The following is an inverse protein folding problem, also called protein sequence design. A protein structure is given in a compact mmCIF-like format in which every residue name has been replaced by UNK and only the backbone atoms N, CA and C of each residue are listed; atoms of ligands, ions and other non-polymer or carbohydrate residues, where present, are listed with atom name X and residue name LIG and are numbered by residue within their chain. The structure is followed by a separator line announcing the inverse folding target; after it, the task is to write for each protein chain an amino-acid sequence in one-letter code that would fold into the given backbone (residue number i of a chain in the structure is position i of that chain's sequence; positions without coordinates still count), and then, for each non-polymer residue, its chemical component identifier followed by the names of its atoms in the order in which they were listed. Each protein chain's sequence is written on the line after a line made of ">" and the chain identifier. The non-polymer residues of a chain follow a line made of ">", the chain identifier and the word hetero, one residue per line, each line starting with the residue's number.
data_IF_841804015723
#
_entry.id   IF_841804015723
#
_cell.length_a   1.000
_cell.length_b   1.000
_cell.length_c   1.000
_cell.angle_alpha   90.00
_cell.angle_beta   90.00
_cell.angle_gamma   90.00
#
_symmetry.space_group_name_H-M   'P 1'
#
loop_
_entity.id
_entity.type
_entity.pdbx_description
1 polymer ?
#
# COMPACT_ATOMS: atom_id res chain seq x y z
N UNK A 1 -13.00 0.42 -5.07
CA UNK A 1 -11.56 0.43 -4.65
C UNK A 1 -10.54 0.29 -5.26
N UNK A 2 -9.18 0.42 -5.50
CA UNK A 2 -7.94 -0.01 -5.48
C UNK A 2 -7.28 -0.09 -4.58
N UNK A 3 -6.22 -1.18 -4.93
CA UNK A 3 -5.02 -1.67 -4.52
C UNK A 3 -3.77 -1.19 -5.18
N UNK A 4 -2.79 -1.29 -4.54
CA UNK A 4 -1.51 -1.17 -4.54
C UNK A 4 -0.47 -1.01 -3.54
N UNK A 5 0.85 -1.83 -4.28
CA UNK A 5 2.22 -1.65 -2.93
C UNK A 5 3.18 -0.71 -3.78
N UNK A 6 4.36 -0.38 -2.93
CA UNK A 6 5.23 0.28 -3.28
C UNK A 6 6.21 -0.07 -2.31
N UNK A 7 7.73 0.22 -2.80
CA UNK A 7 9.07 -0.22 -1.76
C UNK A 7 9.89 1.37 -2.32
N UNK A 8 11.07 1.02 -2.20
CA UNK A 8 12.01 2.07 -2.23
C UNK A 8 12.39 1.60 -3.70
N UNK A 9 12.35 0.51 -4.09
CA UNK A 9 12.73 0.19 -5.68
C UNK A 9 11.45 0.62 -6.60
N UNK A 10 10.61 1.11 -6.09
CA UNK A 10 9.09 1.17 -7.30
C UNK A 10 7.56 1.11 -6.63
N UNK A 11 7.18 0.27 -7.65
CA UNK A 11 5.41 0.29 -6.91
C UNK A 11 4.87 -0.83 -7.74
N UNK A 12 4.05 -1.35 -7.44
CA UNK A 12 3.36 -2.36 -8.09
C UNK A 12 2.48 -1.56 -9.17
N UNK A 13 1.60 -1.94 -10.05
CA UNK A 13 0.64 -1.91 -10.88
C UNK A 13 -0.55 -1.24 -10.05
N UNK A 14 -1.18 -0.49 -10.09
CA UNK A 14 -2.96 -0.01 -9.48
C UNK A 14 -3.56 -1.33 -10.02
N UNK A 15 -4.12 -1.49 -9.04
CA UNK A 15 -4.74 -2.70 -9.05
C UNK A 15 -7.23 -1.69 -8.97
N UNK A 16 -7.44 -1.94 -9.80
CA UNK A 16 -9.11 -1.68 -9.27
C UNK A 16 -9.81 -3.17 -9.16
N UNK A 17 -10.25 -3.48 -8.15
CA UNK A 17 -10.79 -4.39 -7.00
C UNK A 17 -12.56 -4.26 -7.61
N UNK A 18 -12.71 -5.61 -7.92
CA UNK A 18 -14.27 -5.35 -8.12
C UNK A 18 -15.13 -6.07 -6.57
N UNK A 19 -16.36 -5.37 -6.57
CA UNK A 19 -17.29 -5.60 -5.29
C UNK A 19 -16.58 -5.56 -4.12
N UNK A 20 -17.06 -6.07 -3.10
CA UNK A 20 -16.70 -6.52 -1.72
C UNK A 20 -15.59 -7.61 -1.68
N UNK A 21 -14.24 -7.39 -1.16
CA UNK A 21 -13.14 -8.20 -1.05
C UNK A 21 -13.68 -8.99 0.12
N UNK A 22 -13.10 -10.75 0.08
CA UNK A 22 -12.87 -10.93 0.49
C UNK A 22 -11.23 -11.84 1.16
N UNK A 23 -11.26 -13.46 1.88
CA UNK A 23 -9.66 -13.40 2.05
C UNK A 23 -9.10 -14.42 0.89
N UNK A 24 -10.05 -14.58 0.33
CA UNK A 24 -9.18 -15.27 -0.82
C UNK A 24 -9.25 -14.10 -2.58
N UNK A 25 -9.93 -13.26 -2.74
CA UNK A 25 -9.66 -11.83 -3.35
C UNK A 25 -8.38 -11.50 -3.46
N UNK A 26 -8.35 -11.43 -1.67
CA UNK A 26 -7.17 -10.93 -1.27
C UNK A 26 -5.58 -11.44 -1.69
N UNK A 27 -5.84 -13.33 -1.24
CA UNK A 27 -4.83 -13.57 -1.26
C UNK A 27 -4.21 -14.07 -3.30
N UNK A 28 -5.42 -13.69 -4.23
CA UNK A 28 -5.56 -13.02 -5.24
C UNK A 28 -4.51 -12.43 -5.53
N UNK A 29 -4.74 -11.23 -4.94
CA UNK A 29 -4.43 -10.16 -5.32
C UNK A 29 -2.37 -9.66 -4.91
N UNK A 30 -2.33 -10.58 -3.85
CA UNK A 30 -1.14 -10.33 -3.34
C UNK A 30 -0.39 -11.57 -3.91
N UNK A 31 -0.46 -12.30 -4.34
CA UNK A 31 -0.30 -13.43 -5.58
C UNK A 31 -0.02 -12.83 -7.03
N UNK A 32 -0.96 -12.54 -7.58
CA UNK A 32 -0.99 -11.93 -8.84
C UNK A 32 -0.14 -10.34 -8.63
N UNK A 33 0.13 -9.00 -8.31
CA UNK A 33 0.58 -7.93 -8.00
C UNK A 33 1.77 -8.04 -7.30
N UNK A 34 1.68 -8.26 -5.72
CA UNK A 34 3.02 -8.11 -5.22
C UNK A 34 3.80 -9.01 -4.90
N UNK A 35 3.50 -10.53 -5.30
CA UNK A 35 4.51 -11.01 -5.56
C UNK A 35 5.59 -10.94 -6.60
N UNK A 36 5.09 -11.11 -7.65
CA UNK A 36 6.37 -10.61 -8.97
C UNK A 36 6.52 -9.39 -8.79
N UNK A 37 6.50 -8.15 -8.33
CA UNK A 37 7.10 -7.13 -7.75
C UNK A 37 8.36 -7.54 -7.19
N UNK A 38 7.79 -8.20 -5.47
CA UNK A 38 8.73 -8.16 -4.86
C UNK A 38 9.94 -8.93 -4.87
N UNK A 39 9.41 -10.16 -5.71
CA UNK A 39 10.92 -11.12 -5.95
C UNK A 39 12.04 -10.12 -7.26
N UNK A 40 11.19 -9.81 -8.29
CA UNK A 40 11.61 -8.98 -9.28
C UNK A 40 12.69 -7.90 -8.41
N UNK A 41 12.03 -7.18 -7.24
CA UNK A 41 13.12 -5.82 -6.27
C UNK A 41 13.82 -6.82 -5.94
N UNK A 42 13.55 -7.68 -4.88
CA UNK A 42 14.39 -8.53 -3.52
C UNK A 42 14.63 -10.23 -3.54
N UNK A 43 13.99 -10.75 -4.73
CA UNK A 43 13.88 -12.10 -4.51
C UNK A 43 13.10 -12.27 -3.32
N UNK A 44 13.16 -13.80 -2.74
CA UNK A 44 12.93 -14.18 -1.40
C UNK A 44 12.88 -12.63 -0.13
N UNK A 45 13.92 -11.63 0.11
CA UNK A 45 14.47 -11.32 0.64
C UNK A 45 13.74 -10.03 1.48
N UNK A 46 12.31 -10.13 1.41
CA UNK A 46 11.70 -9.00 1.51
C UNK A 46 10.47 -9.27 3.14
N UNK A 47 10.48 -8.03 3.72
CA UNK A 47 9.19 -7.96 4.56
C UNK A 47 8.20 -7.38 4.11
N UNK A 48 6.77 -8.07 3.83
CA UNK A 48 5.39 -7.35 3.52
C UNK A 48 4.59 -6.89 4.89
N UNK A 49 4.34 -5.32 4.49
CA UNK A 49 3.67 -4.88 5.47
C UNK A 49 2.01 -4.84 5.13
N UNK A 50 1.11 -5.24 5.85
CA UNK A 50 0.20 -4.60 5.52
C UNK A 50 -0.98 -4.77 6.66
N UNK A 51 -2.07 -3.82 6.53
CA UNK A 51 -2.79 -3.67 8.04
C UNK A 51 -3.83 -4.50 8.68
N UNK A 52 -4.21 -4.53 9.70
CA UNK A 52 -4.84 -5.48 10.64
C UNK A 52 -6.42 -5.77 10.04
N UNK A 53 -6.84 -5.28 8.71
CA UNK A 53 -7.99 -5.84 8.25
C UNK A 53 -8.52 -7.43 8.74
N UNK A 54 -10.06 -7.40 8.72
CA UNK A 54 -10.29 -8.80 9.18
C UNK A 54 -9.64 -9.85 7.78
N UNK A 55 -9.93 -9.55 6.51
CA UNK A 55 -9.53 -10.26 5.38
C UNK A 55 -8.17 -10.43 5.32
N UNK A 56 -7.52 -9.78 5.80
CA UNK A 56 -5.66 -9.66 5.93
C UNK A 56 -5.11 -10.93 7.36
N UNK A 57 -5.81 -10.70 7.71
CA UNK A 57 -5.21 -11.51 8.95
C UNK A 57 -6.37 -12.75 9.26
N UNK A 58 -6.87 -12.79 8.25
CA UNK A 58 -7.52 -14.04 8.03
C UNK A 58 -7.02 -15.55 8.42
N UNK A 59 -7.28 -16.38 8.68
CA UNK A 59 -6.42 -18.08 8.80
C UNK A 59 -6.35 -18.10 7.13
N UNK A 60 -6.62 -17.77 6.60
CA UNK A 60 -6.90 -18.20 4.92
C UNK A 60 -5.63 -17.35 4.41
N UNK A 61 -5.25 -16.36 4.87
CA UNK A 61 -4.43 -15.34 4.38
C UNK A 61 -3.02 -15.66 5.28
N UNK A 62 -3.03 -15.82 6.47
CA UNK A 62 -2.31 -16.12 6.89
C UNK A 62 -1.62 -17.33 6.48
N UNK A 63 -1.83 -18.68 6.27
CA UNK A 63 -1.70 -19.84 5.60
C UNK A 63 -1.13 -19.45 4.49
N UNK A 64 -1.83 -18.68 3.44
CA UNK A 64 -1.24 -18.31 2.07
C UNK A 64 0.33 -17.48 2.47
N UNK A 65 0.14 -16.52 3.14
CA UNK A 65 1.66 -15.74 3.83
C UNK A 65 2.64 -17.42 4.49
N UNK A 66 2.35 -18.07 4.80
CA UNK A 66 3.05 -19.24 5.45
C UNK A 66 3.80 -20.55 4.03
N UNK A 67 2.81 -21.12 3.12
CA UNK A 67 3.13 -21.30 2.16
C UNK A 67 4.28 -20.87 1.24
N UNK A 68 3.70 -19.34 0.95
CA UNK A 68 4.72 -18.84 0.11
C UNK A 68 6.24 -18.11 1.49
N UNK A 69 6.58 -18.62 2.42
CA UNK A 69 7.78 -17.80 3.16
C UNK A 69 7.48 -16.41 3.13
N UNK A 70 6.72 -15.94 2.87
CA UNK A 70 6.63 -14.50 3.22
C UNK A 70 6.27 -13.87 4.28
N UNK A 71 7.84 -13.17 5.24
CA UNK A 71 7.63 -12.53 6.58
C UNK A 71 6.46 -11.00 6.26
N UNK A 72 5.64 -11.54 6.99
CA UNK A 72 4.79 -9.97 7.50
C UNK A 72 4.95 -9.52 8.59
N UNK A 73 5.08 -7.99 8.70
CA UNK A 73 5.56 -7.10 9.39
C UNK A 73 3.80 -6.91 10.37
N UNK A 74 4.59 -7.06 11.53
CA UNK A 74 3.40 -7.10 12.72
C UNK A 74 3.62 -5.58 12.96
N UNK A 75 2.02 -5.31 12.64
CA UNK A 75 1.35 -3.61 12.40
C UNK A 75 0.46 -3.62 13.57
N UNK A 76 0.71 -2.41 14.65
CA UNK A 76 -0.21 -1.63 15.36
C UNK A 76 -1.72 -1.69 14.92
N UNK A 77 -2.26 -1.82 15.72
CA UNK A 77 -3.64 -1.55 14.98
C UNK A 77 -4.34 -0.02 15.27
N UNK A 78 -4.48 0.43 14.21
CA UNK A 78 -5.23 2.17 14.22
C UNK A 78 -3.93 2.91 13.99
N UNK A 79 -3.14 2.33 13.08
CA UNK A 79 -1.88 3.46 13.16
C UNK A 79 -1.47 3.60 11.51
N UNK A 80 -2.83 4.33 10.71
CA UNK A 80 -2.05 4.94 9.62
C UNK A 80 -1.36 5.65 9.23
N UNK A 81 -1.14 6.47 10.13
CA UNK A 81 -0.18 7.80 10.10
C UNK A 81 1.58 7.28 10.39
N UNK A 82 1.56 5.85 10.81
CA UNK A 82 2.76 5.01 10.49
C UNK A 82 2.85 4.20 8.99
N UNK A 83 1.85 3.89 8.69
CA UNK A 83 1.99 3.38 6.92
C UNK A 83 2.05 4.59 5.89
N UNK A 84 3.24 4.59 5.17
CA UNK A 84 4.01 5.64 4.54
C UNK A 84 2.70 5.52 2.89
N UNK A 85 2.28 4.58 2.78
CA UNK A 85 1.24 4.60 1.38
C UNK A 85 -0.04 5.46 2.03
N UNK A 86 -0.44 5.54 2.98
CA UNK A 86 -1.57 6.74 3.14
C UNK A 86 -0.92 7.83 2.82
N UNK A 87 0.26 8.46 2.84
CA UNK A 87 0.61 9.60 2.21
C UNK A 87 0.67 9.56 0.78
N UNK A 88 1.24 8.17 -0.18
CA UNK A 88 0.53 8.12 -1.29
C UNK A 88 -0.36 8.18 -2.10
N UNK A 89 -1.11 7.92 -1.23
CA UNK A 89 -2.79 7.61 -1.47
C UNK A 89 -3.28 9.30 -1.15
N UNK A 90 -2.87 10.43 -0.72
CA UNK A 90 -2.91 11.40 -0.42
C UNK A 90 -2.46 12.12 -1.20
N UNK A 91 -1.60 11.43 -2.21
CA UNK A 91 -1.25 12.65 -3.08
C UNK A 91 -1.29 11.98 -4.21
N UNK A 92 -2.06 10.88 -4.67
CA UNK A 92 -2.71 10.58 -5.76
C UNK A 92 -3.86 11.13 -5.88
N UNK A 93 -4.81 11.20 -4.45
CA UNK A 93 -5.89 12.13 -4.65
C UNK A 93 -5.47 13.43 -5.27
N UNK A 94 -4.20 13.98 -4.61
CA UNK A 94 -4.64 15.48 -5.00
C UNK A 94 -4.16 15.60 -6.38
N UNK A 95 -3.36 14.88 -6.75
CA UNK A 95 -3.45 14.93 -8.40
C UNK A 95 -4.31 14.63 -9.35
N UNK A 96 -5.25 13.54 -8.95
CA UNK A 96 -6.22 13.78 -9.47
C UNK A 96 -7.33 14.75 -9.79
N UNK A 97 -7.43 15.51 -8.50
CA UNK A 97 -8.36 16.15 -8.09
C UNK A 97 -7.68 17.91 -8.49
N UNK A 98 -6.79 17.60 -8.98
CA UNK A 98 -6.17 19.29 -9.36
C UNK A 98 -6.66 20.21 -10.15
N UNK A 99 -6.89 21.47 -9.61
CA UNK A 99 -7.24 22.29 -9.87
C UNK A 99 -9.10 22.71 -9.74
N UNK A 100 -9.29 21.58 -9.02
CA UNK A 100 -10.62 21.48 -9.10
C UNK A 100 -11.33 20.17 -10.22
N UNK A 101 -10.61 19.82 -10.91
CA UNK A 101 -11.10 18.52 -11.70
C UNK A 101 -12.39 17.51 -11.05
N UNK A 102 -13.29 17.60 -12.10
CA UNK A 102 -14.36 16.70 -11.49
C UNK A 102 -14.19 15.76 -12.69
N UNK A 103 -15.36 14.46 -12.58
CA UNK A 103 -15.53 12.77 -13.84
C UNK A 103 -16.52 12.94 -13.29
N UNK A 104 -17.18 12.50 -14.64
CA UNK A 104 -18.79 12.55 -15.06
C UNK A 104 -18.74 11.16 -14.83
N UNK A 105 -17.78 9.97 -15.07
CA UNK A 105 -17.98 8.72 -15.16
C UNK A 105 -17.03 8.26 -14.56
N UNK A 106 -17.13 7.07 -14.02
CA UNK A 106 -16.08 5.92 -13.46
C UNK A 106 -14.88 5.53 -14.07
N UNK A 107 -14.72 5.87 -15.49
CA UNK A 107 -14.28 5.42 -16.46
C UNK A 107 -13.00 6.52 -16.70
N UNK A 108 -13.45 8.12 -16.66
CA UNK A 108 -12.54 8.83 -16.43
C UNK A 108 -11.96 8.85 -15.43
N UNK A 109 -12.32 8.63 -14.53
CA UNK A 109 -11.97 8.31 -12.97
C UNK A 109 -10.49 7.62 -12.70
N UNK A 110 -11.09 6.48 -13.45
CA UNK A 110 -10.03 5.48 -13.40
C UNK A 110 -8.45 5.49 -14.39
N UNK A 111 -9.06 6.28 -15.47
CA UNK A 111 -8.03 6.53 -16.37
C UNK A 111 -7.10 7.97 -15.99
N UNK A 112 -7.45 8.74 -15.34
CA UNK A 112 -6.77 9.59 -14.45
C UNK A 112 -5.90 9.16 -13.20
N UNK A 113 -6.87 8.22 -12.67
CA UNK A 113 -5.87 7.50 -11.95
C UNK A 113 -4.79 6.70 -12.30
N UNK A 114 -5.18 6.01 -13.18
CA UNK A 114 -3.80 5.36 -14.00
C UNK A 114 -3.00 6.37 -14.16
N UNK A 115 -2.88 7.06 -14.99
CA UNK A 115 -2.25 8.28 -15.29
C UNK A 115 -1.36 8.90 -14.29
N UNK A 116 -2.29 9.29 -13.17
CA UNK A 116 -1.36 10.29 -12.06
C UNK A 116 -0.59 9.01 -11.18
N UNK A 117 -1.47 7.50 -10.66
CA UNK A 117 -0.07 6.65 -10.43
C UNK A 117 1.29 6.50 -10.66
N UNK A 118 1.00 6.15 -12.42
CA UNK A 118 2.13 6.13 -13.09
C UNK A 118 3.46 7.19 -13.30
N UNK A 119 2.88 8.14 -13.34
CA UNK A 119 3.16 10.09 -13.12
C UNK A 119 3.74 9.88 -11.99
N UNK A 120 3.79 9.23 -10.43
CA UNK A 120 4.24 9.45 -9.23
C UNK A 120 6.07 8.77 -9.18
N UNK A 121 6.72 9.99 -8.88
CA UNK A 121 8.32 9.65 -9.29
C UNK A 121 8.69 8.95 -8.05
N UNK A 122 9.80 8.02 -8.64
CA UNK A 122 10.82 6.97 -7.66
C UNK A 122 11.17 7.56 -6.34
N UNK A 123 11.57 9.02 -6.94
CA UNK A 123 12.47 9.53 -6.00
C UNK A 123 11.49 9.95 -4.59
N UNK A 124 9.81 10.15 -4.72
CA UNK A 124 8.82 10.03 -3.67
C UNK A 124 8.66 9.08 -3.12
N UNK A 125 8.78 7.66 -3.72
CA UNK A 125 8.57 6.31 -2.97
C UNK A 125 9.61 6.27 -2.08
N UNK A 126 10.82 6.73 -2.49
CA UNK A 126 12.07 6.22 -2.17
C UNK A 126 11.98 7.23 -0.18
N UNK A 127 11.69 8.40 -0.55
CA UNK A 127 11.58 9.32 0.81
C UNK A 127 10.43 9.05 1.41
N UNK A 128 9.54 8.25 1.21
CA UNK A 128 8.64 7.96 2.13
C UNK A 128 8.68 6.57 2.59
N UNK A 129 9.65 5.56 2.02
CA UNK A 129 10.21 4.84 2.97
C UNK A 129 11.31 5.33 3.77
N UNK A 130 12.21 6.23 3.40
CA UNK A 130 13.11 6.59 4.29
C UNK A 130 12.65 7.75 5.53
N UNK A 131 11.47 7.75 5.75
CA UNK A 131 10.40 8.45 6.53
C UNK A 131 9.98 7.37 7.79
N UNK A 132 10.24 6.66 7.72
CA UNK A 132 9.86 5.58 8.57
C UNK A 132 10.90 5.25 9.97
N UNK A 133 12.04 5.73 10.20
CA UNK A 133 12.73 5.82 11.47
C UNK A 133 11.97 7.26 11.75
N UNK A 134 11.82 7.98 11.52
CA UNK A 134 11.32 9.31 11.75
C UNK A 134 10.03 9.75 12.68
N UNK A 135 9.36 8.46 11.96
CA UNK A 135 7.86 7.85 12.37
C UNK A 135 8.03 6.91 13.52
N UNK A 136 8.50 6.05 13.68
CA UNK A 136 9.07 5.20 14.73
C UNK A 136 9.53 6.07 15.68
N UNK A 137 10.54 6.92 15.51
CA UNK A 137 11.01 8.18 16.98
C UNK A 137 10.26 8.58 17.24
N UNK A 138 9.50 9.38 16.57
CA UNK A 138 8.18 10.34 17.10
C UNK A 138 6.58 9.38 17.58
N UNK A 139 6.83 8.06 17.35
CA UNK A 139 5.61 7.38 17.90
C UNK A 139 6.43 6.74 19.35
N UNK A 140 7.39 6.82 19.33
CA UNK A 140 7.88 6.06 20.63
C UNK A 140 7.77 7.54 21.57
N UNK A 141 8.60 8.64 20.60
CA UNK A 141 8.41 10.03 21.93
C UNK A 141 7.05 10.17 22.28
N UNK A 142 6.02 10.11 21.41
CA UNK A 142 4.55 10.07 21.41
C UNK A 142 3.90 8.92 22.72
N UNK A 143 4.80 8.49 22.74
CA UNK A 143 4.06 7.23 24.14
C UNK A 143 3.20 6.11 23.17
N UNK A 144 2.85 6.14 21.73
CA UNK A 144 2.10 5.20 21.52
C UNK A 144 0.82 5.89 20.68
N UNK A 145 0.83 7.54 21.42
CA UNK A 145 -0.13 8.79 20.56
C UNK A 145 0.21 8.97 18.97
N UNK A 146 -0.23 9.36 18.57
CA UNK A 146 -0.97 9.97 16.63
C UNK A 146 0.03 10.46 16.42
N UNK A 147 0.94 10.68 15.81
CA UNK A 147 1.98 11.34 14.92
C UNK A 147 1.55 12.30 14.12
N UNK A 148 2.62 13.30 13.55
CA UNK A 148 2.41 14.25 12.32
C UNK A 148 1.90 13.83 10.73
N UNK A 149 2.25 12.59 10.90
CA UNK A 149 2.39 12.05 9.49
C UNK A 149 1.14 11.33 8.99
#
# INVERSE_FOLDING_TARGET
>A
MVWAAFSAHGKTPLVVLKGRQNSDDYVFTVSEFLLPFAHLSYGTDFVYQQDNASIHVSKRTMEFFGEQDIQVLDWPSKSPDLNPIENLWSILSRKVYANGRQFDSVHDLKAALFDAWEDIPHALLLSLVESMPRRCVELLAKNGNKTHY
#
